data_IF_280285283540
#
_entry.id   IF_280285283540
#
_cell.length_a   1.000
_cell.length_b   1.000
_cell.length_c   1.000
_cell.angle_alpha   90.00
_cell.angle_beta   90.00
_cell.angle_gamma   90.00
#
_symmetry.space_group_name_H-M   'P 1'
#
loop_
_entity.id
_entity.type
_entity.pdbx_description
1 polymer ?
#
# COMPACT_ATOMS: atom_id res chain seq x y z
N UNK A 1 -18.85 7.03 -10.92
CA UNK A 1 -17.45 7.73 -10.50
C UNK A 1 -16.65 7.31 -11.41
N UNK A 2 -16.03 8.08 -12.60
CA UNK A 2 -14.66 7.46 -13.16
C UNK A 2 -13.63 7.80 -12.59
N UNK A 3 -12.55 7.56 -12.37
CA UNK A 3 -11.18 7.71 -11.68
C UNK A 3 -10.39 7.94 -13.46
N UNK A 4 -9.54 9.05 -13.10
CA UNK A 4 -9.26 9.84 -14.37
C UNK A 4 -7.33 8.68 -14.80
N UNK A 5 -6.92 8.18 -15.68
CA UNK A 5 -5.77 7.36 -15.71
C UNK A 5 -4.80 8.60 -14.95
N UNK A 6 -4.50 9.77 -14.93
CA UNK A 6 -3.70 11.05 -14.63
C UNK A 6 -3.76 11.52 -12.88
N UNK A 7 -4.32 10.81 -12.37
CA UNK A 7 -4.45 11.29 -10.88
C UNK A 7 -3.29 10.91 -9.99
N UNK A 8 -2.93 12.43 -9.81
CA UNK A 8 -2.13 12.16 -8.30
C UNK A 8 -2.47 12.09 -7.00
N UNK A 9 -1.52 11.89 -6.15
CA UNK A 9 -2.45 11.63 -4.76
C UNK A 9 -3.05 13.04 -4.04
N UNK A 10 -3.11 14.18 -4.45
CA UNK A 10 -3.89 14.78 -3.93
C UNK A 10 -4.85 15.06 -4.87
N UNK A 11 -5.54 15.15 -6.02
CA UNK A 11 -6.70 14.46 -6.85
C UNK A 11 -7.42 13.30 -6.27
N UNK A 12 -6.76 12.16 -5.62
CA UNK A 12 -6.82 10.98 -4.88
C UNK A 12 -7.73 11.47 -3.99
N UNK A 13 -6.94 12.34 -2.63
CA UNK A 13 -7.36 13.09 -1.75
C UNK A 13 -9.11 14.11 -1.53
N UNK A 14 -8.99 14.43 -2.83
CA UNK A 14 -10.27 14.80 -3.02
C UNK A 14 -11.43 14.38 -3.46
N UNK A 15 -11.19 13.13 -4.09
CA UNK A 15 -11.81 11.89 -4.31
C UNK A 15 -12.97 11.83 -3.01
N UNK A 16 -11.74 11.57 -1.77
CA UNK A 16 -11.96 10.90 -0.58
C UNK A 16 -13.45 12.19 0.04
N UNK A 17 -13.11 13.49 -0.57
CA UNK A 17 -14.41 14.66 -0.11
C UNK A 17 -15.48 14.78 -1.24
N UNK A 18 -15.33 14.68 -2.08
CA UNK A 18 -16.07 14.65 -3.70
C UNK A 18 -17.41 13.63 -3.86
N UNK A 19 -16.95 12.33 -2.98
CA UNK A 19 -17.38 10.90 -3.24
C UNK A 19 -18.60 10.71 -2.01
N UNK A 20 -19.66 11.68 -2.36
CA UNK A 20 -20.66 11.42 -1.67
C UNK A 20 -21.04 9.52 -2.09
N UNK A 21 -21.70 8.95 -1.67
CA UNK A 21 -22.37 7.52 -2.33
C UNK A 21 -22.28 7.32 -2.77
N UNK A 22 -21.92 7.97 -3.70
CA UNK A 22 -21.85 7.27 -5.66
C UNK A 22 -21.78 5.27 -5.72
N UNK A 23 -22.51 4.26 -5.30
CA UNK A 23 -22.14 2.74 -5.80
C UNK A 23 -21.30 3.13 -6.49
N UNK A 24 -21.01 3.05 -7.78
CA UNK A 24 -20.62 3.08 -9.17
C UNK A 24 -19.08 3.94 -9.44
N UNK A 25 -17.98 2.69 -9.27
CA UNK A 25 -16.67 3.30 -9.60
C UNK A 25 -16.21 2.23 -11.22
N UNK A 26 -15.80 3.30 -11.79
CA UNK A 26 -14.98 3.05 -13.12
C UNK A 26 -13.48 3.17 -12.78
N UNK A 27 -12.42 2.16 -13.19
CA UNK A 27 -10.98 2.32 -12.98
C UNK A 27 -10.78 2.22 -14.27
N UNK A 28 -9.55 3.10 -14.57
CA UNK A 28 -8.94 2.96 -15.76
C UNK A 28 -7.89 1.49 -15.83
N UNK A 29 -7.48 0.77 -17.18
CA UNK A 29 -7.11 -0.09 -16.78
C UNK A 29 -5.42 0.02 -16.59
N UNK A 30 -5.02 1.23 -16.86
CA UNK A 30 -3.78 1.66 -15.80
C UNK A 30 -3.67 3.10 -15.50
N UNK A 31 -2.69 3.31 -14.62
CA UNK A 31 -2.48 4.76 -14.52
C UNK A 31 -1.50 5.59 -15.21
N UNK A 32 -1.50 6.71 -15.54
CA UNK A 32 -0.11 7.00 -16.18
C UNK A 32 1.12 6.74 -15.10
N UNK A 33 2.84 6.41 -15.86
CA UNK A 33 3.92 6.05 -15.39
C UNK A 33 3.50 5.12 -13.97
N UNK A 34 2.37 3.81 -14.40
CA UNK A 34 2.07 2.68 -13.57
C UNK A 34 1.64 2.99 -12.14
N UNK A 35 1.17 4.11 -12.18
CA UNK A 35 0.87 4.73 -10.19
C UNK A 35 1.54 4.93 -9.76
N UNK A 36 3.00 5.10 -10.07
CA UNK A 36 4.23 5.30 -8.81
C UNK A 36 4.16 6.03 -8.18
N UNK A 37 5.24 6.73 -7.32
CA UNK A 37 5.10 7.51 -6.08
C UNK A 37 3.97 7.05 -4.76
N UNK A 38 3.22 5.98 -5.03
CA UNK A 38 2.41 5.44 -4.11
C UNK A 38 1.11 5.87 -4.68
N UNK A 39 0.63 6.55 -5.96
CA UNK A 39 -0.83 6.74 -6.61
C UNK A 39 -1.30 5.55 -6.01
N UNK A 40 -0.97 4.12 -7.26
CA UNK A 40 -1.64 2.92 -6.92
C UNK A 40 -2.05 2.41 -5.61
N UNK A 41 -1.09 2.83 -4.73
CA UNK A 41 -1.51 2.02 -3.08
C UNK A 41 -2.51 3.22 -2.56
N UNK A 42 -2.28 4.38 -2.69
CA UNK A 42 -3.46 5.26 -2.44
C UNK A 42 -4.89 5.22 -2.99
N UNK A 43 -4.63 4.55 -4.20
CA UNK A 43 -6.16 4.44 -5.08
C UNK A 43 -6.70 3.08 -4.37
N UNK A 44 -6.24 1.89 -4.16
CA UNK A 44 -6.14 0.76 -3.03
C UNK A 44 -6.75 1.16 -2.05
N UNK A 45 -6.57 2.62 -1.12
CA UNK A 45 -6.72 2.46 -0.20
C UNK A 45 -7.84 3.36 -0.20
N UNK A 46 -8.20 4.14 -0.89
CA UNK A 46 -9.56 5.29 -1.57
C UNK A 46 -10.91 3.96 -1.72
N UNK A 47 -10.23 2.78 -2.66
CA UNK A 47 -11.47 2.00 -3.23
C UNK A 47 -11.46 1.18 -1.77
N UNK A 48 -11.02 0.38 -0.81
CA UNK A 48 -11.43 0.36 0.76
C UNK A 48 -12.41 1.51 1.36
N UNK A 49 -12.01 2.23 1.22
CA UNK A 49 -12.64 3.03 1.83
C UNK A 49 -13.81 3.35 0.95
N UNK A 50 -14.42 3.84 -0.15
CA UNK A 50 -15.39 3.86 -1.04
C UNK A 50 -16.48 2.27 -1.15
N UNK A 51 -15.52 1.71 -1.09
CA UNK A 51 -16.66 0.30 -0.87
C UNK A 51 -17.01 0.04 0.45
N UNK A 52 -16.83 0.39 1.74
CA UNK A 52 -17.41 0.33 2.87
C UNK A 52 -18.38 1.72 3.21
N UNK A 53 -18.33 2.85 2.54
CA UNK A 53 -19.00 3.52 2.56
C UNK A 53 -20.65 3.40 2.01
N UNK A 54 -20.67 2.40 1.03
CA UNK A 54 -21.48 2.17 0.22
C UNK A 54 -22.44 0.77 0.73
N UNK A 55 -23.51 0.74 0.66
CA UNK A 55 -23.91 -0.23 0.71
C UNK A 55 -24.10 -1.26 -0.19
N UNK A 56 -24.07 -1.25 -1.33
CA UNK A 56 -23.98 -2.25 -2.48
C UNK A 56 -22.81 -0.98 -3.62
N UNK A 57 -21.39 -1.52 -3.40
CA UNK A 57 -20.84 -1.07 -4.13
C UNK A 57 -20.44 -2.03 -6.21
N UNK A 58 -20.52 -1.53 -6.84
CA UNK A 58 -20.20 -1.68 -7.83
C UNK A 58 -19.11 -1.16 -8.69
N UNK A 59 -18.53 -1.76 -9.40
CA UNK A 59 -17.38 -1.55 -10.52
C UNK A 59 -17.83 -1.68 -11.65
N UNK A 60 -17.94 -0.61 -12.34
CA UNK A 60 -18.33 -0.88 -13.76
C UNK A 60 -16.84 -0.83 -14.68
N UNK A 61 -16.81 -1.70 -15.42
CA UNK A 61 -16.16 -1.99 -17.04
C UNK A 61 -16.22 -0.64 -18.00
N UNK A 62 -15.10 -0.30 -19.13
CA UNK A 62 -15.28 -0.18 -20.27
C UNK A 62 -15.88 -0.75 -20.98
N UNK A 63 -15.33 -2.16 -21.39
CA UNK A 63 -15.88 -3.43 -22.31
C UNK A 63 -17.21 -3.80 -21.84
N UNK A 64 -17.73 -4.05 -23.36
CA UNK A 64 -19.48 -5.08 -23.22
C UNK A 64 -18.72 -6.39 -22.18
N UNK A 65 -20.25 -7.14 -21.99
CA UNK A 65 -20.21 -8.39 -21.24
C UNK A 65 -19.39 -9.38 -22.07
N UNK A 66 -19.10 -10.45 -22.11
CA UNK A 66 -18.64 -11.89 -22.26
C UNK A 66 -16.94 -11.95 -21.99
N UNK A 67 -16.14 -12.16 -23.36
CA UNK A 67 -15.32 -12.13 -23.41
C UNK A 67 -14.33 -10.90 -22.88
N UNK A 68 -14.66 -9.83 -24.09
CA UNK A 68 -13.94 -8.46 -23.32
C UNK A 68 -13.52 -7.76 -21.90
N UNK A 69 -14.80 -8.21 -21.00
CA UNK A 69 -15.16 -8.19 -20.09
C UNK A 69 -14.26 -8.39 -19.00
N UNK A 70 -14.21 -10.20 -19.53
CA UNK A 70 -13.34 -11.02 -18.64
C UNK A 70 -11.79 -10.63 -18.97
N UNK A 71 -11.33 -9.96 -20.10
CA UNK A 71 -10.19 -9.56 -20.55
C UNK A 71 -9.58 -8.76 -19.65
N UNK A 72 -10.66 -7.35 -19.58
CA UNK A 72 -10.48 -6.32 -18.57
C UNK A 72 -9.93 -6.75 -17.54
N UNK A 73 -11.01 -8.00 -17.01
CA UNK A 73 -11.16 -8.01 -14.99
C UNK A 73 -9.54 -8.51 -15.22
N UNK A 74 -9.36 -9.38 -15.73
CA UNK A 74 -7.66 -9.49 -15.86
C UNK A 74 -6.58 -8.73 -16.11
N UNK A 75 -6.95 -7.81 -16.70
CA UNK A 75 -6.17 -6.54 -16.82
C UNK A 75 -6.17 -5.65 -15.68
N UNK A 76 -7.29 -5.13 -15.40
CA UNK A 76 -7.09 -4.49 -14.17
C UNK A 76 -6.66 -4.85 -12.56
N UNK A 77 -6.96 -6.40 -12.67
CA UNK A 77 -6.27 -7.09 -11.60
C UNK A 77 -4.72 -7.10 -11.48
N UNK A 78 -4.01 -6.77 -12.87
CA UNK A 78 -2.72 -6.53 -12.28
C UNK A 78 -2.51 -4.90 -11.40
N UNK A 79 -2.93 -4.11 -11.27
CA UNK A 79 -2.47 -3.45 -10.12
C UNK A 79 -3.03 -3.43 -9.14
N UNK A 80 -2.49 -2.93 -8.03
CA UNK A 80 -3.18 -3.13 -6.94
C UNK A 80 -4.33 -2.32 -6.39
N UNK A 81 -4.94 -1.06 -6.92
CA UNK A 81 -5.94 -0.65 -7.59
C UNK A 81 -7.44 -1.49 -8.07
N UNK A 82 -6.98 -2.09 -8.79
CA UNK A 82 -7.85 -2.90 -9.95
C UNK A 82 -7.94 -4.14 -8.97
N UNK A 83 -6.91 -4.96 -8.07
CA UNK A 83 -7.20 -6.48 -7.43
C UNK A 83 -7.89 -5.65 -6.51
N UNK A 84 -7.79 -4.66 -5.57
CA UNK A 84 -8.76 -4.47 -4.69
C UNK A 84 -10.09 -3.98 -5.02
N UNK A 85 -10.27 -3.06 -6.04
CA UNK A 85 -11.94 -2.70 -6.76
C UNK A 85 -12.29 -4.61 -6.95
N UNK A 86 -11.70 -5.58 -7.40
CA UNK A 86 -12.42 -6.39 -7.54
C UNK A 86 -12.92 -7.43 -6.22
N UNK A 87 -11.83 -7.28 -5.43
CA UNK A 87 -12.37 -8.04 -3.97
C UNK A 87 -13.22 -7.41 -3.14
N UNK A 88 -13.12 -5.85 -3.34
CA UNK A 88 -13.79 -5.04 -2.12
C UNK A 88 -15.38 -5.01 -2.87
N UNK A 89 -15.19 -4.91 -3.94
CA UNK A 89 -16.86 -4.66 -4.34
C UNK A 89 -18.28 -5.60 -4.02
N UNK A 90 -19.44 -5.12 -4.60
CA UNK A 90 -20.27 -6.11 -4.56
C UNK A 90 -20.58 -6.94 -6.13
N UNK A 91 -20.24 -6.10 -6.72
CA UNK A 91 -20.72 -6.22 -8.34
C UNK A 91 -20.05 -5.98 -9.24
N UNK A 92 -19.94 -6.83 -10.30
CA UNK A 92 -18.97 -5.68 -11.17
C UNK A 92 -19.85 -5.89 -12.51
N UNK A 93 -20.24 -5.28 -13.45
CA UNK A 93 -20.87 -4.19 -14.27
C UNK A 93 -20.59 -3.86 -15.44
N UNK A 94 -20.74 -4.55 -16.77
CA UNK A 94 -20.34 -4.26 -17.75
C UNK A 94 -20.68 -2.83 -18.24
N UNK A 95 -19.91 -2.50 -19.82
CA UNK A 95 -20.22 -1.14 -20.30
C UNK A 95 -21.60 -1.02 -20.41
N UNK A 96 -22.60 -1.75 -20.42
CA UNK A 96 -24.09 -1.64 -20.59
C UNK A 96 -25.20 -2.42 -19.86
N UNK A 97 -24.07 -1.73 -18.18
CA UNK A 97 -24.79 -2.42 -17.39
C UNK A 97 -25.11 -3.72 -17.15
N UNK A 98 -24.93 -4.98 -17.68
CA UNK A 98 -25.04 -6.19 -17.56
C UNK A 98 -24.53 -6.40 -16.06
N UNK A 99 -24.82 -7.29 -15.15
CA UNK A 99 -24.55 -7.99 -14.27
C UNK A 99 -23.44 -8.84 -14.32
N UNK A 100 -22.29 -8.81 -14.31
CA UNK A 100 -21.07 -10.04 -14.72
C UNK A 100 -21.60 -11.17 -13.55
N UNK A 101 -21.18 -12.35 -13.82
CA UNK A 101 -21.01 -13.61 -12.65
C UNK A 101 -19.63 -13.03 -12.02
N UNK A 102 -20.03 -13.07 -10.89
CA UNK A 102 -19.01 -13.36 -9.67
C UNK A 102 -17.80 -13.90 -9.86
N UNK A 103 -18.33 -15.38 -9.69
CA UNK A 103 -17.61 -16.47 -9.51
C UNK A 103 -16.69 -16.16 -11.08
N UNK A 104 -17.39 -16.26 -12.38
CA UNK A 104 -16.27 -16.09 -13.48
C UNK A 104 -15.02 -14.75 -13.28
N UNK A 105 -15.80 -13.69 -12.95
CA UNK A 105 -14.58 -12.60 -12.36
C UNK A 105 -13.35 -13.36 -11.89
N UNK A 106 -14.04 -13.50 -10.50
CA UNK A 106 -13.31 -14.27 -9.50
C UNK A 106 -12.13 -15.85 -10.03
N UNK A 107 -12.50 -16.19 -10.83
CA UNK A 107 -12.44 -17.41 -11.73
C UNK A 107 -10.96 -16.60 -12.78
N UNK A 108 -11.34 -15.56 -13.28
CA UNK A 108 -10.27 -15.24 -14.76
C UNK A 108 -8.92 -14.31 -13.64
N UNK A 109 -9.15 -13.80 -12.60
CA UNK A 109 -7.88 -13.75 -11.63
C UNK A 109 -7.05 -14.41 -11.31
N UNK A 110 -7.87 -15.81 -11.03
CA UNK A 110 -7.23 -16.92 -10.54
C UNK A 110 -6.03 -16.76 -10.52
N UNK A 111 -5.38 -17.18 -11.58
CA UNK A 111 -3.98 -16.91 -11.94
C UNK A 111 -2.76 -15.96 -11.28
N UNK A 112 -3.57 -15.46 -11.25
CA UNK A 112 -2.66 -14.28 -10.32
C UNK A 112 -2.54 -14.37 -8.72
N UNK A 113 -3.85 -14.88 -8.14
CA UNK A 113 -3.86 -15.54 -7.03
C UNK A 113 -3.03 -16.30 -6.72
N UNK A 114 -3.01 -17.75 -7.65
CA UNK A 114 -2.19 -18.93 -7.27
C UNK A 114 -0.89 -18.66 -7.47
N UNK A 115 -0.53 -17.61 -7.78
CA UNK A 115 1.06 -16.90 -8.11
C UNK A 115 1.46 -16.45 -6.69
N UNK A 116 0.21 -15.54 -6.74
CA UNK A 116 0.67 -14.50 -5.25
C UNK A 116 0.57 -15.40 -3.99
N UNK A 117 -0.18 -16.74 -3.83
CA UNK A 117 -0.34 -17.97 -2.81
C UNK A 117 1.21 -18.79 -3.15
N UNK A 118 1.91 -18.93 -3.83
CA UNK A 118 2.60 -19.94 -4.37
C UNK A 118 4.00 -18.96 -4.03
N UNK A 119 4.13 -17.35 -4.38
CA UNK A 119 5.35 -16.57 -4.47
C UNK A 119 6.22 -17.00 -5.71
N UNK A 120 5.42 -17.09 -6.77
CA UNK A 120 5.70 -17.27 -7.96
C UNK A 120 6.01 -15.47 -8.69
N UNK A 121 6.65 -14.86 -8.27
CA UNK A 121 6.63 -13.00 -7.97
C UNK A 121 6.54 -12.95 -9.25
N UNK A 122 7.17 -13.46 -10.36
CA UNK A 122 7.14 -12.99 -12.21
C UNK A 122 5.86 -12.71 -12.58
N UNK A 123 4.60 -14.23 -12.07
CA UNK A 123 3.41 -13.87 -11.86
C UNK A 123 2.30 -13.10 -11.68
N UNK A 124 2.61 -12.53 -9.80
CA UNK A 124 2.07 -11.81 -9.82
C UNK A 124 1.19 -10.79 -9.99
N UNK A 125 1.46 -9.68 -10.95
CA UNK A 125 1.01 -8.56 -11.41
C UNK A 125 0.92 -9.02 -13.29
N UNK A 126 1.27 -10.03 -13.85
CA UNK A 126 1.23 -9.95 -15.18
C UNK A 126 1.51 -11.44 -15.41
N UNK A 127 0.41 -11.85 -16.18
CA UNK A 127 0.57 -13.66 -16.85
C UNK A 127 1.72 -14.03 -17.77
N UNK A 128 2.49 -12.69 -18.33
CA UNK A 128 3.69 -12.89 -19.67
C UNK A 128 4.65 -13.12 -19.36
N UNK A 129 5.46 -13.49 -17.89
CA UNK A 129 6.51 -14.09 -17.37
C UNK A 129 8.00 -13.26 -17.58
N UNK A 130 7.80 -11.93 -18.34
CA UNK A 130 9.05 -11.67 -18.64
C UNK A 130 9.47 -10.98 -17.32
N UNK A 131 10.25 -9.99 -17.16
CA UNK A 131 11.20 -8.98 -16.32
C UNK A 131 9.89 -8.32 -15.54
N UNK A 132 9.14 -8.77 -14.20
CA UNK A 132 8.33 -7.68 -13.75
C UNK A 132 8.99 -6.19 -13.66
N UNK A 133 8.01 -4.72 -13.77
CA UNK A 133 8.32 -3.69 -12.95
C UNK A 133 7.16 -3.75 -11.62
N UNK A 134 6.71 -4.57 -11.67
CA UNK A 134 5.71 -4.64 -10.39
C UNK A 134 5.57 -5.97 -9.74
N UNK A 135 5.60 -6.22 -8.51
CA UNK A 135 5.24 -7.73 -7.86
C UNK A 135 4.29 -7.30 -6.86
N UNK A 136 2.94 -7.87 -6.58
CA UNK A 136 1.97 -7.88 -5.83
C UNK A 136 1.60 -8.85 -4.95
N UNK A 137 1.16 -8.66 -3.45
CA UNK A 137 1.98 -9.84 -2.77
C UNK A 137 0.42 -9.79 -1.79
N UNK A 138 -0.94 -9.72 -1.92
CA UNK A 138 -1.88 -9.61 -1.15
C UNK A 138 -2.32 -10.92 -0.81
N UNK A 139 -2.42 -10.80 0.58
CA UNK A 139 -4.04 -11.71 1.59
C UNK A 139 -4.90 -11.24 1.64
N UNK A 140 -6.34 -12.16 1.17
CA UNK A 140 -7.16 -11.90 1.31
C UNK A 140 -8.04 -12.32 2.21
N UNK A 141 -9.06 -11.34 3.06
CA UNK A 141 -9.56 -12.36 4.58
C UNK A 141 -10.51 -13.38 3.71
N UNK A 142 -10.54 -14.31 4.96
CA UNK A 142 -11.33 -14.95 4.78
C UNK A 142 -11.13 -15.79 3.45
N UNK A 143 -10.56 -15.56 2.46
CA UNK A 143 -10.20 -16.45 1.50
C UNK A 143 -9.58 -17.62 1.85
N UNK A 144 -9.77 -18.95 0.72
CA UNK A 144 -9.12 -20.35 0.85
C UNK A 144 -7.35 -20.30 0.79
N UNK A 145 -7.12 -19.14 0.17
CA UNK A 145 -5.62 -18.83 -0.03
C UNK A 145 -5.22 -17.68 0.93
N UNK A 146 -5.73 -16.88 1.92
CA UNK A 146 -5.81 -15.86 2.58
C UNK A 146 -4.14 -15.22 3.20
N UNK A 147 -3.44 -16.88 3.79
CA UNK A 147 -2.51 -16.65 4.02
C UNK A 147 -1.13 -17.53 3.35
N UNK A 148 -0.85 -16.42 2.46
CA UNK A 148 0.35 -16.74 0.94
C UNK A 148 1.14 -17.12 1.87
N UNK A 149 2.00 -18.10 1.42
CA UNK A 149 3.64 -18.79 1.34
C UNK A 149 4.51 -17.14 1.41
N UNK A 150 5.00 -16.31 0.58
CA UNK A 150 5.65 -15.18 0.75
C UNK A 150 5.22 -14.72 2.49
N UNK A 151 4.38 -14.40 2.68
CA UNK A 151 4.26 -14.02 3.73
C UNK A 151 4.18 -14.66 5.05
N UNK A 152 3.81 -16.16 4.82
CA UNK A 152 2.98 -17.04 6.51
C UNK A 152 3.92 -18.37 5.64
N UNK A 153 4.08 -19.05 6.96
CA UNK A 153 4.75 -20.58 7.42
C UNK A 153 3.48 -21.37 7.99
N UNK A 154 3.82 -22.29 8.11
CA UNK A 154 2.49 -22.99 8.35
C UNK A 154 1.36 -22.69 8.29
N UNK A 155 0.64 -23.51 7.24
CA UNK A 155 -0.95 -23.34 6.99
C UNK A 155 -1.54 -23.55 7.92
N UNK A 156 -1.43 -25.12 8.90
CA UNK A 156 -2.47 -25.04 9.85
C UNK A 156 -2.27 -24.05 11.10
N UNK A 157 -1.45 -23.59 11.44
CA UNK A 157 -1.11 -22.16 12.00
C UNK A 157 -0.46 -21.10 11.61
N UNK A 158 -1.25 -20.37 10.38
CA UNK A 158 -0.25 -19.34 9.70
C UNK A 158 0.41 -18.49 10.97
N UNK A 159 2.00 -18.31 10.92
CA UNK A 159 2.68 -17.50 11.20
C UNK A 159 3.68 -16.76 10.42
N UNK A 160 3.47 -15.53 10.69
CA UNK A 160 4.25 -14.53 9.29
C UNK A 160 5.71 -14.98 9.40
N UNK A 161 6.38 -15.45 8.34
CA UNK A 161 7.97 -15.44 8.28
C UNK A 161 8.68 -14.66 9.01
N UNK A 162 9.84 -15.06 8.96
CA UNK A 162 10.85 -14.66 9.69
C UNK A 162 11.53 -13.27 9.10
N UNK A 163 12.33 -12.80 9.67
CA UNK A 163 12.58 -11.22 8.87
C UNK A 163 13.57 -11.67 7.96
N UNK A 164 14.64 -12.78 8.12
CA UNK A 164 15.42 -13.43 7.22
C UNK A 164 14.84 -13.35 5.97
N UNK A 165 13.72 -13.84 5.74
CA UNK A 165 12.51 -14.32 5.11
C UNK A 165 12.54 -13.17 3.68
N UNK A 166 12.02 -12.15 4.39
CA UNK A 166 11.93 -10.80 3.99
C UNK A 166 12.70 -10.13 3.31
N UNK A 167 14.06 -10.29 3.89
CA UNK A 167 15.14 -9.54 3.93
C UNK A 167 15.33 -10.62 1.82
N UNK A 168 15.54 -11.97 2.21
CA UNK A 168 15.79 -12.72 0.88
C UNK A 168 14.31 -12.55 -0.21
N UNK A 169 13.49 -12.19 0.23
CA UNK A 169 12.05 -11.39 -0.54
C UNK A 169 12.37 -10.41 -1.43
N UNK A 170 12.63 -9.27 -0.64
CA UNK A 170 13.07 -7.92 -1.05
C UNK A 170 14.22 -8.42 -2.01
N UNK A 171 15.21 -9.05 -1.85
CA UNK A 171 16.54 -9.21 -2.96
C UNK A 171 15.69 -9.66 -3.65
N UNK A 172 15.19 -10.76 -3.89
CA UNK A 172 14.68 -11.62 -5.06
C UNK A 172 13.89 -10.56 -6.24
N UNK A 173 13.06 -9.74 -5.15
CA UNK A 173 11.89 -9.09 -6.12
C UNK A 173 12.90 -8.17 -6.38
N UNK A 174 13.91 -7.24 -6.43
CA UNK A 174 15.24 -6.09 -6.88
C UNK A 174 15.30 -6.84 -8.21
N UNK A 175 16.30 -8.38 -7.87
CA UNK A 175 17.13 -9.10 -9.00
C UNK A 175 15.77 -9.19 -10.13
N UNK A 176 14.85 -9.64 -9.68
CA UNK A 176 13.87 -9.98 -11.03
C UNK A 176 13.25 -8.57 -11.79
N UNK A 177 13.49 -7.55 -10.93
CA UNK A 177 13.25 -5.97 -11.80
C UNK A 177 14.41 -5.45 -11.96
N UNK A 178 15.44 -5.77 -11.79
CA UNK A 178 16.59 -5.03 -12.07
C UNK A 178 17.49 -5.68 -13.36
N UNK A 179 18.38 -5.07 -14.14
CA UNK A 179 19.14 -5.25 -14.96
C UNK A 179 20.64 -5.72 -14.49
N UNK A 180 21.15 -6.54 -14.89
CA UNK A 180 22.61 -6.80 -14.33
C UNK A 180 23.73 -5.97 -13.67
N UNK A 181 23.61 -5.03 -14.44
CA UNK A 181 24.40 -3.37 -14.12
C UNK A 181 24.16 -2.52 -12.73
N UNK A 182 22.65 -3.05 -12.45
CA UNK A 182 22.28 -1.69 -11.52
C UNK A 182 22.31 -2.32 -10.40
N UNK A 183 22.55 -3.96 -10.33
CA UNK A 183 22.35 -4.88 -8.50
C UNK A 183 23.22 -4.15 -7.80
N UNK A 184 24.23 -3.55 -8.04
CA UNK A 184 25.93 -3.08 -7.11
C UNK A 184 25.12 -1.93 -6.09
N UNK A 185 24.36 -1.23 -6.83
CA UNK A 185 23.65 -0.25 -5.95
C UNK A 185 22.71 -0.30 -5.45
N UNK A 186 21.81 -0.94 -5.68
CA UNK A 186 20.73 -1.46 -4.52
C UNK A 186 21.48 -2.27 -3.44
N UNK A 187 21.95 -3.26 -3.53
CA UNK A 187 22.33 -3.96 -2.43
C UNK A 187 23.75 -3.47 -1.86
N UNK A 188 24.08 -2.24 -1.71
CA UNK A 188 24.87 -1.44 -1.66
C UNK A 188 24.02 -0.41 -0.39
N UNK A 189 22.81 -0.04 -1.31
CA UNK A 189 21.76 0.74 -0.44
C UNK A 189 21.40 -0.05 0.60
N UNK A 190 20.97 -0.86 1.22
CA UNK A 190 20.72 -1.65 2.22
C UNK A 190 19.26 -2.40 1.89
N UNK A 191 19.66 -3.89 1.03
CA UNK A 191 18.44 -4.60 1.28
C UNK A 191 18.18 -5.50 2.30
N UNK A 192 18.66 -5.61 3.26
CA UNK A 192 18.53 -6.45 4.24
C UNK A 192 17.92 -5.44 5.50
N UNK A 193 18.22 -3.91 5.06
CA UNK A 193 17.12 -2.97 6.04
C UNK A 193 15.83 -2.93 5.34
N UNK A 194 15.73 -2.80 4.23
CA UNK A 194 14.18 -3.41 3.71
C UNK A 194 13.66 -4.28 3.79
N UNK A 195 14.26 -5.61 4.07
CA UNK A 195 13.85 -6.85 4.67
C UNK A 195 13.21 -6.53 6.10
N UNK A 196 13.54 -6.11 7.02
CA UNK A 196 13.38 -5.90 8.48
C UNK A 196 12.07 -5.08 8.13
N UNK A 197 11.86 -3.86 7.62
CA UNK A 197 10.95 -2.91 7.53
C UNK A 197 9.52 -3.11 7.06
N UNK A 198 10.08 -3.97 5.66
CA UNK A 198 8.55 -4.70 5.40
C UNK A 198 7.91 -5.78 6.75
N UNK A 199 9.16 -6.74 6.67
CA UNK A 199 8.69 -7.43 7.61
C UNK A 199 7.64 -6.64 9.07
N UNK A 200 8.33 -5.67 9.30
CA UNK A 200 7.46 -5.46 10.26
C UNK A 200 6.28 -4.46 10.38
N UNK A 201 6.02 -4.16 8.70
CA UNK A 201 4.73 -3.49 8.55
C UNK A 201 3.93 -4.32 7.96
N UNK A 202 3.89 -5.70 7.26
CA UNK A 202 3.39 -6.91 7.16
C UNK A 202 2.39 -7.86 8.48
N UNK A 203 4.03 -7.50 9.75
CA UNK A 203 3.06 -8.17 10.99
C UNK A 203 2.34 -7.32 11.52
N UNK A 204 2.81 -5.96 11.36
CA UNK A 204 1.64 -4.69 11.75
C UNK A 204 0.12 -5.18 11.02
N UNK A 205 0.68 -5.36 10.00
CA UNK A 205 -0.73 -5.26 9.03
C UNK A 205 -1.79 -6.69 9.55
N UNK A 206 -0.83 -7.80 9.55
CA UNK A 206 -1.48 -9.32 9.97
C UNK A 206 -2.45 -9.16 11.82
N UNK A 207 -1.58 -8.45 12.64
CA UNK A 207 -1.69 -8.15 13.49
C UNK A 207 -3.04 -7.16 13.99
N UNK A 208 -3.33 -6.07 13.04
CA UNK A 208 -3.66 -5.29 13.51
C UNK A 208 -5.08 -4.47 12.68
N UNK A 209 -5.01 -4.98 11.08
CA UNK A 209 -5.99 -4.71 10.17
C UNK A 209 -6.97 -5.81 9.68
N UNK A 210 -6.85 -7.10 10.12
CA UNK A 210 -7.56 -8.35 10.13
C UNK A 210 -9.20 -7.75 11.13
N UNK A 211 -9.18 -7.15 11.60
CA UNK A 211 -10.68 -6.69 12.70
C UNK A 211 -10.88 -5.01 12.46
N UNK A 212 -12.02 -5.36 12.81
CA UNK A 212 -12.49 -3.20 12.97
C UNK A 212 -12.17 -3.25 14.50
N UNK A 213 -12.67 -1.61 15.05
CA UNK A 213 -11.91 -1.22 16.11
C UNK A 213 -12.80 -2.24 17.45
N UNK A 214 -14.11 -2.89 16.78
CA UNK A 214 -14.81 -4.18 18.24
C UNK A 214 -13.80 -5.63 17.73
N UNK A 215 -13.12 -5.72 16.97
CA UNK A 215 -12.68 -6.94 17.07
C UNK A 215 -13.43 -7.76 16.44
N UNK A 216 -14.14 -7.34 15.92
CA UNK A 216 -14.94 -8.59 14.76
C UNK A 216 -14.37 -8.70 13.24
N UNK A 217 -14.05 -9.88 12.70
CA UNK A 217 -13.49 -9.92 11.28
C UNK A 217 -13.69 -8.80 10.11
N UNK A 218 -13.73 -8.59 9.22
CA UNK A 218 -13.82 -8.06 8.31
C UNK A 218 -14.43 -9.14 7.06
N UNK A 219 -15.34 -9.15 6.94
CA UNK A 219 -15.93 -9.87 5.70
C UNK A 219 -15.15 -10.20 4.39
N UNK A 220 -14.93 -8.75 4.09
CA UNK A 220 -13.76 -8.86 2.88
C UNK A 220 -12.82 -7.17 3.74
N UNK A 221 -11.64 -7.60 3.31
CA UNK A 221 -10.03 -6.90 3.72
C UNK A 221 -9.17 -7.63 3.29
N UNK A 222 -8.22 -6.70 2.95
CA UNK A 222 -6.62 -7.32 2.61
C UNK A 222 -5.57 -6.39 3.09
N UNK A 223 -4.35 -7.45 3.03
CA UNK A 223 -3.46 -6.50 3.91
C UNK A 223 -1.76 -7.11 2.79
N UNK A 224 -1.27 -6.12 2.25
CA UNK A 224 0.13 -6.88 1.69
C UNK A 224 1.24 -5.91 1.18
N UNK A 225 1.64 -5.83 -0.27
CA UNK A 225 2.72 -4.93 -0.79
C UNK A 225 2.49 -5.23 -2.09
N UNK A 226 2.12 -3.91 -2.62
CA UNK A 226 2.92 -3.79 -4.15
C UNK A 226 4.53 -3.70 -3.96
N UNK A 227 5.59 -4.17 -4.85
CA UNK A 227 7.07 -3.35 -4.94
C UNK A 227 6.59 -3.51 -6.51
N UNK A 228 7.50 -1.97 -6.65
CA UNK A 228 7.41 -1.32 -8.00
C UNK A 228 8.97 -0.91 -8.30
N UNK A 229 9.44 -1.02 -9.62
CA UNK A 229 10.54 -0.11 -10.36
C UNK A 229 10.09 0.54 -11.08
N UNK A 230 10.27 1.76 -10.98
CA UNK A 230 9.91 2.83 -11.58
C UNK A 230 10.98 4.12 -11.93
N UNK A 231 11.07 4.72 -12.47
CA UNK A 231 11.70 5.16 -13.92
C UNK A 231 10.81 6.32 -14.06
N UNK A 232 11.57 7.60 -14.24
CA UNK A 232 10.92 8.81 -14.16
C UNK A 232 11.90 9.80 -14.30
N UNK A 233 11.52 11.05 -15.46
CA UNK A 233 12.67 12.02 -15.67
C UNK A 233 11.71 13.33 -14.84
N UNK A 234 12.39 14.70 -15.50
CA UNK A 234 12.42 15.77 -13.99
C UNK A 234 11.07 16.13 -14.20
N UNK A 235 10.64 16.08 -15.66
CA UNK A 235 9.60 16.84 -15.89
C UNK A 235 7.99 16.08 -15.31
N UNK A 236 8.14 14.37 -15.33
CA UNK A 236 6.98 13.96 -14.73
C UNK A 236 7.06 14.16 -13.40
N UNK A 237 8.43 14.37 -12.61
CA UNK A 237 8.43 14.07 -11.43
C UNK A 237 8.31 15.53 -10.63
N UNK A 238 8.30 16.37 -11.04
CA UNK A 238 7.76 17.93 -10.72
C UNK A 238 6.16 18.09 -10.77
N UNK A 239 5.73 17.42 -11.83
CA UNK A 239 4.10 17.67 -11.73
C UNK A 239 3.41 16.46 -10.14
N UNK A 240 4.42 15.52 -9.83
CA UNK A 240 3.93 14.64 -8.65
C UNK A 240 4.38 15.49 -7.62
N UNK A 241 5.03 16.25 -7.48
CA UNK A 241 5.67 17.13 -6.50
C UNK A 241 5.65 18.71 -6.03
N UNK A 242 4.81 19.38 -7.16
CA UNK A 242 4.44 20.70 -7.03
C UNK A 242 3.90 20.81 -5.96
N UNK A 243 3.10 20.03 -4.95
CA UNK A 243 2.58 20.41 -3.59
C UNK A 243 3.11 20.17 -2.55
N UNK A 244 4.35 18.95 -2.66
CA UNK A 244 4.13 18.18 -1.57
C UNK A 244 5.90 18.74 -0.94
N UNK A 245 6.51 19.67 -0.51
CA UNK A 245 7.70 19.89 -0.33
C UNK A 245 8.66 18.54 0.39
N UNK A 246 8.43 17.74 0.98
CA UNK A 246 9.28 16.80 1.48
C UNK A 246 9.42 15.67 0.12
N UNK A 247 8.54 15.64 -0.60
CA UNK A 247 8.33 14.50 -1.82
C UNK A 247 9.25 15.64 -2.88
N UNK A 248 9.41 16.85 -3.26
CA UNK A 248 9.90 18.00 -4.18
C UNK A 248 11.33 17.54 -3.74
N UNK A 249 11.82 17.46 -2.36
CA UNK A 249 12.86 17.68 -1.89
C UNK A 249 14.07 16.19 -2.24
N UNK A 250 13.11 15.31 -1.75
CA UNK A 250 13.48 13.88 -2.20
C UNK A 250 13.74 13.78 -3.85
N UNK A 251 13.01 13.86 -4.61
CA UNK A 251 13.01 14.17 -6.00
C UNK A 251 14.36 14.81 -6.33
N UNK A 252 14.29 16.49 -5.94
CA UNK A 252 15.47 16.99 -6.32
C UNK A 252 16.68 16.76 -6.46
N UNK A 253 16.65 16.35 -4.72
CA UNK A 253 18.46 15.90 -4.38
C UNK A 253 18.68 15.06 -5.82
N UNK A 254 18.22 13.79 -6.23
CA UNK A 254 18.51 12.72 -6.71
C UNK A 254 18.47 13.22 -8.28
N UNK A 255 17.66 13.96 -8.64
CA UNK A 255 17.49 14.87 -10.37
C UNK A 255 19.42 15.49 -10.31
N UNK A 256 19.97 15.98 -9.32
CA UNK A 256 21.47 16.93 -9.17
C UNK A 256 22.29 15.88 -9.80
N UNK A 257 21.88 14.22 -9.27
CA UNK A 257 23.20 13.77 -9.69
C UNK A 257 23.19 12.79 -10.80
N UNK A 258 21.87 12.73 -11.35
CA UNK A 258 21.16 11.96 -13.04
C UNK A 258 20.43 12.56 -13.67
N UNK A 259 19.64 12.93 -14.89
CA UNK A 259 19.11 12.89 -15.98
C UNK A 259 17.82 11.79 -15.32
N UNK A 260 17.69 10.76 -14.97
CA UNK A 260 16.69 10.08 -15.05
C UNK A 260 16.78 9.62 -13.10
N UNK A 261 15.42 9.93 -12.56
CA UNK A 261 15.26 9.27 -11.66
C UNK A 261 14.94 7.77 -11.51
N UNK A 262 15.35 6.64 -11.15
CA UNK A 262 15.45 5.35 -10.66
C UNK A 262 15.28 5.08 -9.22
N UNK A 263 13.82 4.44 -8.98
CA UNK A 263 13.80 4.15 -7.41
C UNK A 263 12.83 2.54 -7.68
N UNK A 264 13.20 2.08 -6.86
CA UNK A 264 12.47 1.12 -5.98
C UNK A 264 11.38 1.51 -4.81
N UNK A 265 9.80 1.61 -5.30
CA UNK A 265 8.99 1.89 -4.47
C UNK A 265 8.25 0.40 -3.84
N UNK A 266 8.10 0.37 -2.29
CA UNK A 266 7.33 -0.38 -1.50
C UNK A 266 6.60 0.59 -1.12
N UNK A 267 5.32 -0.25 -1.71
CA UNK A 267 3.85 0.43 -0.61
C UNK A 267 3.44 -0.90 0.05
N UNK A 268 3.03 -0.82 1.93
CA UNK A 268 2.21 -1.56 2.07
C UNK A 268 0.67 -1.28 2.59
N UNK A 269 -0.06 -2.22 2.33
CA UNK A 269 -1.76 -1.28 1.90
C UNK A 269 -2.14 -2.62 2.87
N UNK A 270 -3.21 -1.93 3.84
CA UNK A 270 -4.17 -2.76 4.96
C UNK A 270 -5.21 -1.91 4.92
N UNK A 271 -6.38 -2.90 5.14
CA UNK A 271 -8.56 -2.03 5.32
C UNK A 271 -8.25 -2.17 6.22
N UNK A 272 -7.33 -2.07 7.92
CA UNK A 272 -7.69 -1.81 8.78
C UNK A 272 -8.50 -1.40 9.65
N UNK A 273 -8.18 -0.61 10.55
CA UNK A 273 -9.01 0.78 11.34
C UNK A 273 -7.97 2.28 11.54
N UNK A 274 -6.55 1.46 10.88
CA UNK A 274 -5.81 2.66 10.87
C UNK A 274 -5.01 3.08 12.00
N UNK A 275 -4.05 3.83 11.81
CA UNK A 275 -2.84 3.45 13.47
C UNK A 275 -3.58 4.30 14.35
N UNK A 276 -3.94 5.11 14.20
CA UNK A 276 -4.64 6.22 15.84
C UNK A 276 -5.69 5.23 16.60
N UNK A 277 -6.87 5.06 15.53
CA UNK A 277 -8.04 3.98 16.10
C UNK A 277 -7.98 2.93 16.60
N UNK A 278 -7.12 2.31 16.22
CA UNK A 278 -6.37 1.07 16.90
C UNK A 278 -5.31 0.73 17.76
N UNK A 279 -4.32 1.90 17.99
CA UNK A 279 -3.78 2.40 19.02
C UNK A 279 -4.51 2.43 20.36
N UNK A 280 -5.35 3.72 20.07
CA UNK A 280 -6.36 4.21 21.55
C UNK A 280 -6.98 3.08 21.67
N UNK A 281 -7.98 2.91 20.64
CA UNK A 281 -8.70 1.28 20.97
C UNK A 281 -7.99 0.23 22.12
N UNK A 282 -6.79 0.04 21.94
CA UNK A 282 -6.35 -0.75 22.75
C UNK A 282 -5.07 -0.35 24.13
N UNK A 283 -5.51 0.92 24.18
CA UNK A 283 -4.80 2.25 25.33
C UNK A 283 -5.84 1.78 26.34
N UNK A 284 -6.70 2.84 25.63
CA UNK A 284 -8.15 2.96 26.05
C UNK A 284 -9.38 1.74 26.95
N UNK A 285 -8.58 0.52 26.24
CA UNK A 285 -9.68 -0.72 26.51
C UNK A 285 -11.36 -0.32 25.82
N UNK A 286 -11.34 0.49 24.30
CA UNK A 286 -13.04 1.15 24.13
C UNK A 286 -12.72 1.87 22.77
N UNK A 287 -13.72 1.21 22.19
CA UNK A 287 -13.41 1.62 20.50
C UNK A 287 -13.42 2.51 20.46
N UNK A 288 -12.56 3.29 19.05
CA UNK A 288 -12.67 4.22 18.77
C UNK A 288 -13.44 4.92 17.40
N UNK A 289 -14.64 4.75 17.49
CA UNK A 289 -15.45 4.44 16.28
C UNK A 289 -15.29 5.43 15.52
N UNK A 290 -15.26 6.89 15.82
CA UNK A 290 -14.96 8.14 15.11
C UNK A 290 -13.82 8.41 15.14
N UNK A 291 -13.23 8.80 13.86
CA UNK A 291 -12.03 9.82 13.92
C UNK A 291 -12.58 11.78 14.62
N UNK A 292 -13.89 11.58 14.38
CA UNK A 292 -14.37 13.14 13.96
C UNK A 292 -14.67 13.58 15.65
N UNK A 293 -14.61 12.72 16.33
CA UNK A 293 -14.48 13.14 18.13
C UNK A 293 -12.63 13.07 18.53
N UNK A 294 -11.83 13.04 17.62
CA UNK A 294 -10.55 13.49 18.22
C UNK A 294 -10.45 15.12 17.44
N UNK A 295 -9.25 15.50 18.28
CA UNK A 295 -8.25 16.69 17.85
C UNK A 295 -7.48 16.01 16.35
N UNK A 296 -7.23 16.46 15.59
CA UNK A 296 -6.16 16.12 14.66
C UNK A 296 -4.52 15.87 15.90
N UNK A 297 -4.49 16.83 16.34
CA UNK A 297 -3.21 16.77 17.35
C UNK A 297 -3.25 15.30 18.08
N UNK A 298 -4.25 15.11 18.79
CA UNK A 298 -4.88 13.94 19.48
C UNK A 298 -4.52 12.49 18.30
N UNK A 299 -4.83 12.65 17.39
CA UNK A 299 -4.68 11.68 16.31
C UNK A 299 -3.39 11.81 15.82
N UNK A 300 -2.56 12.87 15.32
CA UNK A 300 -1.20 12.53 15.44
C UNK A 300 -0.19 12.20 16.48
N UNK A 301 -0.54 12.96 17.66
CA UNK A 301 0.02 12.31 18.48
C UNK A 301 -0.10 10.78 19.12
N UNK A 302 -1.04 10.18 18.66
CA UNK A 302 -1.58 8.27 18.69
C UNK A 302 -0.80 7.86 17.70
N UNK A 303 -1.09 8.70 16.71
CA UNK A 303 0.01 7.93 15.72
C UNK A 303 1.18 8.27 15.42
N UNK A 304 1.83 8.90 16.02
CA UNK A 304 3.47 8.75 16.23
C UNK A 304 4.13 8.17 17.57
N UNK A 305 3.10 7.65 18.59
CA UNK A 305 3.17 6.98 19.27
C UNK A 305 3.49 5.62 19.18
N UNK A 306 2.88 5.18 18.12
CA UNK A 306 2.98 4.43 16.97
C UNK A 306 4.35 3.79 16.58
N UNK A 307 5.22 4.79 16.47
CA UNK A 307 7.18 4.84 16.30
C UNK A 307 7.70 4.62 17.27
N UNK A 308 7.44 5.62 18.91
CA UNK A 308 7.79 5.29 19.58
C UNK A 308 8.79 3.95 19.98
N UNK A 309 9.74 3.69 20.64
CA UNK A 309 10.49 3.10 21.34
C UNK A 309 9.53 2.41 22.45
N UNK A 310 9.44 1.34 22.79
CA UNK A 310 8.53 0.44 23.68
C UNK A 310 6.85 0.78 23.61
N UNK A 311 7.12 1.76 22.95
CA UNK A 311 5.24 1.91 22.72
C UNK A 311 4.41 0.80 22.00
N UNK A 312 3.75 -0.13 22.03
CA UNK A 312 3.27 -1.15 21.86
C UNK A 312 1.64 -1.39 22.81
N UNK A 313 1.10 -1.77 22.04
CA UNK A 313 -0.22 -2.56 22.48
C UNK A 313 -0.46 -4.10 22.74
N UNK A 314 0.84 -4.73 22.54
CA UNK A 314 1.30 -6.16 22.75
C UNK A 314 1.53 -6.48 24.40
N UNK A 315 1.23 -7.62 24.85
CA UNK A 315 1.81 -8.00 26.15
C UNK A 315 3.02 -8.13 25.94
N UNK A 316 3.61 -7.97 27.11
CA UNK A 316 5.61 -7.84 27.57
C UNK A 316 5.36 -9.32 26.88
N UNK A 317 6.51 -9.20 25.79
CA UNK A 317 8.01 -9.52 25.47
C UNK A 317 9.02 -8.68 25.53
N UNK A 318 10.52 -8.91 25.87
CA UNK A 318 11.27 -7.87 25.71
C UNK A 318 11.74 -7.29 24.58
N UNK A 319 11.15 -7.30 23.22
CA UNK A 319 11.07 -6.67 22.10
C UNK A 319 9.79 -6.04 21.82
N UNK A 320 8.67 -6.03 22.17
CA UNK A 320 7.61 -5.82 21.77
C UNK A 320 8.06 -3.91 21.99
N UNK A 321 7.19 -3.40 20.88
CA UNK A 321 7.51 -2.44 20.54
C UNK A 321 8.40 -1.28 19.98
N UNK A 322 9.50 -2.34 19.42
CA UNK A 322 10.81 -1.76 18.90
C UNK A 322 10.67 -1.96 16.96
N UNK A 323 9.22 -2.02 16.61
CA UNK A 323 9.76 -2.27 15.43
C UNK A 323 9.54 -0.86 14.65
N UNK A 324 8.54 0.01 14.64
CA UNK A 324 8.65 0.90 13.62
C UNK A 324 9.60 1.90 13.92
N UNK A 325 10.23 1.57 15.51
CA UNK A 325 11.60 2.62 15.50
C UNK A 325 12.55 2.10 15.02
N UNK A 326 12.63 1.02 15.07
CA UNK A 326 13.78 -0.11 14.12
C UNK A 326 14.02 0.02 12.63
N UNK A 327 12.23 0.16 12.13
CA UNK A 327 12.23 0.67 10.77
C UNK A 327 12.62 1.73 9.83
N UNK A 328 12.27 3.01 11.09
CA UNK A 328 12.88 4.61 10.95
C UNK A 328 14.58 4.42 10.69
N UNK A 329 15.03 3.79 11.42
CA UNK A 329 16.69 4.13 11.55
C UNK A 329 17.13 3.59 10.09
N UNK A 330 16.17 1.92 9.30
CA UNK A 330 16.51 1.87 8.37
C UNK A 330 16.45 2.57 7.27
N UNK A 331 15.39 2.78 7.46
CA UNK A 331 14.63 4.03 6.33
C UNK A 331 15.92 4.99 6.13
N UNK A 332 15.93 6.00 7.57
CA UNK A 332 17.05 6.85 7.62
C UNK A 332 18.21 6.57 6.42
N UNK A 333 19.05 5.10 6.71
CA UNK A 333 19.70 4.56 6.16
C UNK A 333 20.25 4.43 4.59
N UNK A 334 18.89 4.24 3.96
CA UNK A 334 18.25 4.22 2.74
C UNK A 334 18.19 5.05 2.00
N UNK A 335 18.02 6.10 2.83
CA UNK A 335 17.91 7.61 2.54
C UNK A 335 16.52 7.92 1.65
N UNK A 336 15.63 6.79 2.31
CA UNK A 336 14.03 6.91 2.12
C UNK A 336 13.17 7.94 1.93
N UNK A 337 12.01 8.11 0.48
CA UNK A 337 11.45 8.93 0.94
C UNK A 337 9.82 8.20 1.85
N UNK A 338 9.39 8.59 2.60
CA UNK A 338 8.10 7.66 3.01
C UNK A 338 6.67 8.86 3.18
N UNK A 339 6.02 7.93 2.57
CA UNK A 339 4.40 8.61 3.13
C UNK A 339 3.90 7.75 3.79
N UNK A 340 3.03 8.00 4.62
CA UNK A 340 2.07 7.28 5.54
C UNK A 340 0.66 7.84 5.44
N UNK A 341 -0.65 7.03 4.83
CA UNK A 341 -1.33 7.22 4.96
C UNK A 341 -2.73 6.70 5.74
N UNK A 342 -3.21 7.70 6.64
CA UNK A 342 -4.09 7.11 7.82
C UNK A 342 -5.01 7.64 8.25
N UNK A 343 -6.10 7.37 8.88
CA UNK A 343 -7.26 8.52 9.63
C UNK A 343 -7.18 9.32 8.93
N UNK A 344 -7.05 10.92 9.42
CA UNK A 344 -7.26 12.16 8.41
C UNK A 344 -6.05 12.74 8.31
N UNK A 345 -4.90 11.74 8.32
CA UNK A 345 -3.35 12.14 8.40
C UNK A 345 -2.60 11.53 6.99
N UNK A 346 -1.95 12.68 6.25
CA UNK A 346 -1.38 12.29 5.69
C UNK A 346 0.44 12.62 6.26
N UNK A 347 1.13 11.98 6.04
CA UNK A 347 2.35 11.89 7.08
C UNK A 347 3.42 12.23 5.63
N UNK A 348 4.95 12.64 5.78
CA UNK A 348 5.41 12.63 4.57
C UNK A 348 7.02 13.01 5.71
N UNK A 349 7.93 12.57 5.40
CA UNK A 349 9.69 12.39 5.30
C UNK A 349 10.11 12.04 4.26
N UNK A 350 11.28 12.81 4.50
CA UNK A 350 12.00 12.53 3.18
C UNK A 350 13.35 12.24 4.16
N UNK A 351 14.50 11.05 4.20
CA UNK A 351 15.25 10.95 4.94
C UNK A 351 16.57 11.41 4.16
N UNK A 352 17.29 11.55 5.10
CA UNK A 352 19.05 12.22 4.65
C UNK A 352 20.45 11.39 4.86
N UNK A 353 20.64 10.20 5.63
CA UNK A 353 21.32 9.70 5.76
C UNK A 353 22.09 9.76 6.99
N UNK A 354 21.98 10.13 8.03
CA UNK A 354 22.68 10.60 8.71
C UNK A 354 22.74 10.09 9.87
N UNK A 355 24.31 9.12 10.57
CA UNK A 355 24.73 8.38 11.65
C UNK A 355 24.11 8.48 12.85
N UNK A 356 23.07 9.26 13.17
CA UNK A 356 22.11 9.41 14.48
C UNK A 356 21.14 8.72 14.59
N UNK A 357 20.76 9.04 15.57
CA UNK A 357 19.43 8.13 16.15
C UNK A 357 18.32 8.56 15.49
N UNK A 358 17.38 8.58 14.54
CA UNK A 358 16.63 9.35 13.49
C UNK A 358 15.09 8.89 14.54
N UNK A 359 14.50 10.21 14.63
CA UNK A 359 12.96 10.43 15.04
C UNK A 359 11.89 9.86 13.77
N UNK A 360 11.35 9.63 13.79
CA UNK A 360 9.85 9.75 12.88
C UNK A 360 8.80 11.12 13.63
N UNK A 361 9.45 12.28 12.37
CA UNK A 361 9.21 13.55 12.68
C UNK A 361 9.00 14.14 11.29
N UNK A 362 7.42 13.60 11.17
CA UNK A 362 6.91 13.73 9.36
C UNK A 362 7.01 15.30 9.30
N UNK A 363 6.71 15.66 8.07
CA UNK A 363 5.52 17.03 7.42
C UNK A 363 4.30 16.44 7.55
N UNK A 364 3.28 17.51 8.16
CA UNK A 364 1.98 16.89 7.88
C UNK A 364 1.13 17.74 7.37
N UNK A 365 1.72 18.64 6.80
CA UNK A 365 1.32 20.18 5.86
C UNK A 365 1.03 19.26 4.92
N UNK A 366 -0.25 18.77 4.41
CA UNK A 366 -0.61 18.58 3.07
C UNK A 366 -1.61 19.92 2.63
N UNK A 367 -0.74 20.48 1.85
CA UNK A 367 -1.06 21.80 1.47
C UNK A 367 -1.85 22.50 2.30
N UNK A 368 -1.75 22.38 3.52
CA UNK A 368 -2.41 23.05 4.56
C UNK A 368 -3.79 22.97 5.21
N UNK A 369 -4.61 21.64 4.48
CA UNK A 369 -5.85 21.37 4.56
C UNK A 369 -6.07 19.86 5.30
N UNK A 370 -7.36 19.76 5.73
CA UNK A 370 -7.51 18.67 6.54
C UNK A 370 -8.44 17.30 6.05
N UNK A 371 -7.81 16.72 5.74
CA UNK A 371 -7.97 15.50 5.31
C UNK A 371 -9.23 14.26 5.42
N UNK A 372 -10.06 14.03 4.61
CA UNK A 372 -11.13 13.09 4.96
C UNK A 372 -10.18 11.96 5.52
N UNK A 373 -11.63 11.29 6.60
CA UNK A 373 -10.66 10.01 7.36
C UNK A 373 -10.88 9.21 6.60
N UNK A 374 -9.89 8.20 6.58
CA UNK A 374 -9.77 7.09 5.22
C UNK A 374 -9.68 5.36 6.44
N UNK A 375 -10.26 4.59 5.52
CA UNK A 375 -9.69 3.40 5.96
C UNK A 375 -8.40 2.36 5.48
N UNK A 376 -8.29 1.71 6.69
CA UNK A 376 -6.84 1.58 5.97
C UNK A 376 -5.59 1.92 6.59
N UNK A 377 -4.29 1.56 6.30
CA UNK A 377 -3.30 2.57 6.25
C UNK A 377 -2.59 1.84 5.33
N UNK A 378 -1.53 3.00 4.94
CA UNK A 378 -0.67 3.04 3.27
C UNK A 378 0.86 3.46 3.38
N UNK A 379 1.59 2.31 3.41
CA UNK A 379 3.05 2.96 3.88
C UNK A 379 3.36 2.80 2.37
N UNK A 380 3.87 4.01 1.95
CA UNK A 380 4.58 3.95 0.66
C UNK A 380 6.26 4.68 0.87
N UNK A 381 7.07 3.68 0.43
CA UNK A 381 8.20 3.93 0.49
C UNK A 381 9.29 4.04 -0.91
N UNK A 382 9.47 5.38 -0.95
CA UNK A 382 10.95 5.60 -2.16
C UNK A 382 12.34 4.70 -1.61
N UNK A 383 12.89 4.30 -2.31
CA UNK A 383 14.43 3.81 -2.29
C UNK A 383 14.71 4.43 -3.74
N UNK A 384 16.11 5.20 -3.47
CA UNK A 384 16.83 5.74 -4.43
C UNK A 384 17.59 4.53 -4.77
N UNK A 385 17.74 4.72 -6.61
CA UNK A 385 18.58 3.12 -6.95
C UNK A 385 20.02 3.89 -7.67
N UNK A 386 20.35 4.92 -8.10
CA UNK A 386 21.27 5.30 -8.68
C UNK A 386 22.34 6.54 -7.77
#
# INVERSE_FOLDING_TARGET
MQISRKLNIYEIEDLYQSHGTDPNLRLPNSMSHGGGLGVDAALAQFIVTWARTCEKSVLHLYASAGDDAIAQITQLAQSAAGFFALIMCNEVHAQDHQVIDRRAALIAIRPLVDAMFEGELRYTASTRGARPTVINLFSVNNAKREFIKPFYFDHALPKVQPKSWFSTLVETSSKLMNARGDQGALLKAGLPALGSVLWELISNADQHAVTDVDGVKYKKALRGTSIKFNRMNRQDALEYSANEPELARFILKHFLKAEMLDFLEISVIDSGPGLARRWLTAKEKRPVESLETLSLEAELEATLDCFKKHVTSKPQSPNSGMGLHNAVQALNKLEAFVRIRTGRLSLHQAFQGSNEIMEFAPSTRYGGRVLAAVEGTVFTICIPVN
#
